data_IF_507281309713
#
_entry.id   IF_507281309713
#
_cell.length_a   1.000
_cell.length_b   1.000
_cell.length_c   1.000
_cell.angle_alpha   90.00
_cell.angle_beta   90.00
_cell.angle_gamma   90.00
#
_symmetry.space_group_name_H-M   'P 1'
#
loop_
_entity.id
_entity.type
_entity.pdbx_description
1 polymer ?
#
# COMPACT_ATOMS: atom_id res chain seq x y z
N UNK A 1 11.94 -6.87 4.30
CA UNK A 1 10.96 -6.34 3.59
C UNK A 1 11.25 -4.59 3.66
N UNK A 2 10.90 -3.67 2.37
CA UNK A 2 11.53 -1.91 2.41
C UNK A 2 9.97 -1.73 2.44
N UNK A 3 9.54 -0.25 2.69
CA UNK A 3 8.94 0.62 2.35
C UNK A 3 9.53 1.77 2.41
N UNK A 4 8.93 2.53 1.18
CA UNK A 4 9.24 3.60 1.36
C UNK A 4 10.62 4.65 1.07
N UNK A 5 11.75 3.35 -0.05
CA UNK A 5 12.95 4.12 0.13
C UNK A 5 13.19 5.62 -0.55
N UNK A 6 14.11 6.45 -0.72
CA UNK A 6 14.34 7.26 -0.56
C UNK A 6 15.02 7.87 -2.34
N UNK A 7 14.26 8.70 -3.09
CA UNK A 7 13.90 8.86 -4.60
C UNK A 7 15.48 9.83 -4.77
N UNK A 8 15.88 10.02 -5.89
CA UNK A 8 16.19 11.17 -6.87
C UNK A 8 15.41 11.55 -8.03
N UNK A 9 15.63 12.94 -8.27
CA UNK A 9 14.81 13.45 -9.34
C UNK A 9 15.62 12.71 -10.78
N UNK A 10 14.83 11.85 -11.96
CA UNK A 10 15.52 11.10 -12.84
C UNK A 10 14.98 11.76 -14.02
N UNK A 11 14.19 13.49 -13.76
CA UNK A 11 13.78 14.31 -15.05
C UNK A 11 14.82 15.57 -14.97
N UNK A 12 16.07 15.77 -13.88
CA UNK A 12 17.09 16.82 -13.86
C UNK A 12 17.98 16.26 -14.73
N UNK A 13 19.03 17.08 -15.46
CA UNK A 13 20.30 17.04 -16.05
C UNK A 13 21.07 16.14 -15.33
N UNK A 14 21.14 16.17 -13.76
CA UNK A 14 21.60 15.37 -12.92
C UNK A 14 20.91 14.48 -11.88
N UNK A 15 20.80 13.31 -11.11
CA UNK A 15 20.59 12.66 -10.32
C UNK A 15 21.38 13.10 -9.04
N UNK A 16 22.46 13.76 -9.01
CA UNK A 16 23.62 13.96 -7.93
C UNK A 16 23.08 14.92 -7.09
N UNK A 17 23.00 14.59 -5.57
CA UNK A 17 22.42 15.22 -4.50
C UNK A 17 23.52 16.70 -4.54
N UNK A 18 24.54 16.54 -5.13
CA UNK A 18 24.79 17.92 -5.05
C UNK A 18 24.40 19.27 -5.65
N UNK A 19 23.28 19.25 -6.56
CA UNK A 19 22.22 20.19 -6.29
C UNK A 19 21.01 20.50 -6.00
N UNK A 20 20.59 19.02 -5.20
CA UNK A 20 19.44 19.15 -3.80
C UNK A 20 19.74 19.61 -3.15
N UNK A 21 18.52 20.42 -2.37
CA UNK A 21 18.40 20.93 -1.52
C UNK A 21 18.18 19.59 0.74
N UNK A 22 17.85 18.31 0.20
CA UNK A 22 18.31 18.19 1.30
C UNK A 22 19.32 17.76 1.99
N UNK A 23 18.94 17.05 3.23
CA UNK A 23 19.97 16.59 4.03
C UNK A 23 20.73 15.54 3.73
N UNK A 24 21.90 15.60 3.19
CA UNK A 24 22.54 14.44 2.79
C UNK A 24 24.44 14.64 3.50
N UNK A 25 24.92 13.24 2.86
CA UNK A 25 26.63 13.39 3.24
C UNK A 25 27.16 14.85 2.46
N UNK A 26 26.78 15.35 1.67
CA UNK A 26 27.62 16.31 0.45
C UNK A 26 27.62 17.08 1.20
N UNK A 27 29.11 17.62 1.33
CA UNK A 27 28.96 18.96 2.08
C UNK A 27 29.23 19.81 0.83
N UNK A 28 29.80 19.89 -0.44
CA UNK A 28 29.86 21.18 -2.04
C UNK A 28 28.60 20.70 -2.31
N UNK A 29 27.98 21.94 -2.63
CA UNK A 29 26.72 22.30 -3.35
C UNK A 29 26.76 23.35 -4.37
N UNK A 30 26.44 23.25 -5.31
CA UNK A 30 26.20 23.96 -6.82
C UNK A 30 24.98 24.47 -6.62
N UNK A 31 23.93 23.69 -6.73
CA UNK A 31 23.07 24.90 -6.33
C UNK A 31 21.86 24.46 -5.27
N UNK A 32 20.64 24.53 -5.22
CA UNK A 32 19.66 24.07 -4.00
C UNK A 32 18.24 23.88 -3.96
N UNK A 33 18.00 22.63 -5.33
CA UNK A 33 16.91 22.89 -5.95
C UNK A 33 16.05 21.98 -5.11
N UNK A 34 14.23 22.02 -4.53
CA UNK A 34 13.48 21.72 -3.86
C UNK A 34 12.63 20.55 -4.60
N UNK A 35 13.20 19.52 -3.67
CA UNK A 35 12.52 17.81 -4.37
C UNK A 35 11.82 16.93 -3.55
N UNK A 36 11.09 16.40 -3.89
CA UNK A 36 10.10 15.76 -2.76
C UNK A 36 10.97 14.06 -2.81
N UNK A 37 11.80 13.97 -2.07
CA UNK A 37 12.65 12.75 -1.81
C UNK A 37 12.55 11.67 -0.86
N UNK A 38 11.37 12.09 -0.05
CA UNK A 38 11.16 10.76 0.82
C UNK A 38 9.15 11.14 0.69
N UNK A 39 8.98 11.16 -0.45
CA UNK A 39 7.35 11.09 -0.34
C UNK A 39 6.58 10.05 0.45
N UNK A 40 5.00 10.26 0.83
CA UNK A 40 4.88 9.51 2.07
C UNK A 40 4.10 8.66 1.43
N UNK A 41 4.74 7.13 1.47
CA UNK A 41 4.24 5.51 1.08
C UNK A 41 3.08 5.73 2.11
N UNK A 42 2.01 4.86 1.68
CA UNK A 42 0.20 4.39 2.62
C UNK A 42 0.06 3.36 2.57
N UNK A 43 -0.09 2.48 3.47
CA UNK A 43 -0.43 0.49 3.82
C UNK A 43 -2.28 1.09 4.50
N UNK A 44 -2.95 0.38 3.56
CA UNK A 44 -4.45 0.71 4.11
C UNK A 44 -4.61 -0.61 5.63
N UNK A 45 -5.44 -0.90 5.69
CA UNK A 45 -6.09 -1.62 6.41
C UNK A 45 -5.93 -3.52 5.99
N UNK A 46 -5.39 -4.31 6.55
CA UNK A 46 -5.97 -5.82 6.58
C UNK A 46 -4.99 -6.18 5.15
N UNK A 47 -3.78 -4.96 5.25
CA UNK A 47 -2.63 -5.28 4.04
C UNK A 47 -2.23 -6.35 4.57
N UNK A 48 -1.62 -8.00 3.62
CA UNK A 48 -0.77 -9.05 3.92
C UNK A 48 0.61 -8.55 3.04
N UNK A 49 1.52 -8.28 3.40
CA UNK A 49 2.54 -8.14 2.45
C UNK A 49 3.54 -9.30 2.93
N UNK A 50 4.17 -9.50 2.29
CA UNK A 50 5.12 -11.26 1.82
C UNK A 50 6.37 -10.93 2.13
N UNK A 51 7.35 -11.89 2.58
CA UNK A 51 8.53 -11.10 2.69
C UNK A 51 9.03 -11.44 1.32
N UNK A 52 10.58 -10.03 2.04
CA UNK A 52 11.30 -9.33 1.04
C UNK A 52 10.46 -8.38 0.01
N UNK A 53 9.16 -8.59 -0.06
CA UNK A 53 8.61 -7.34 -0.54
C UNK A 53 9.28 -6.31 -0.57
N UNK A 54 9.34 -5.14 -1.98
CA UNK A 54 10.23 -3.72 -1.72
C UNK A 54 8.42 -3.19 -2.32
N UNK A 55 8.65 -2.03 -1.56
CA UNK A 55 7.46 -1.04 -1.95
C UNK A 55 8.24 0.07 -2.36
N UNK A 56 8.16 0.94 -3.35
CA UNK A 56 8.84 1.93 -3.81
C UNK A 56 7.81 3.56 -2.97
N UNK A 57 8.97 4.51 -2.85
CA UNK A 57 8.44 5.52 -1.76
C UNK A 57 6.87 6.37 -2.88
N UNK A 58 6.45 6.76 -1.94
CA UNK A 58 4.89 7.53 -2.91
C UNK A 58 4.27 5.96 -3.15
N UNK A 59 4.17 5.23 -2.66
CA UNK A 59 3.25 4.21 -3.42
C UNK A 59 2.04 4.39 -2.28
N UNK A 60 0.61 4.27 -2.33
CA UNK A 60 -0.13 3.68 -2.04
C UNK A 60 -0.75 2.05 -2.17
N UNK A 61 -0.76 1.48 -0.92
CA UNK A 61 -1.58 -0.07 -1.01
C UNK A 61 -3.02 0.40 -0.40
N UNK A 62 -3.81 -0.08 -0.92
CA UNK A 62 -5.38 -0.09 -0.49
C UNK A 62 -5.98 -1.37 0.49
N UNK A 63 -6.58 -0.69 1.29
CA UNK A 63 -7.38 -2.17 2.23
C UNK A 63 -7.54 -3.31 1.31
N UNK A 64 -7.03 -4.22 3.05
CA UNK A 64 -7.18 -5.88 1.80
C UNK A 64 -6.49 -6.31 0.86
N UNK A 65 -5.34 -5.22 0.39
CA UNK A 65 -4.60 -5.64 -0.22
C UNK A 65 -3.88 -6.94 0.07
N UNK A 66 -3.08 -7.72 -1.06
CA UNK A 66 -2.15 -8.74 -0.89
C UNK A 66 -0.83 -8.61 -1.66
N UNK A 67 0.17 -8.47 -0.95
CA UNK A 67 1.39 -8.14 -2.11
C UNK A 67 2.20 -9.63 -1.70
N UNK A 68 2.65 -10.52 -3.19
CA UNK A 68 3.46 -11.75 -2.43
C UNK A 68 4.67 -11.54 -1.74
N UNK A 69 5.47 -12.59 -1.73
CA UNK A 69 6.85 -12.59 -1.25
C UNK A 69 7.38 -11.98 -2.36
N UNK A 70 8.50 -11.36 -1.88
CA UNK A 70 9.57 -11.15 -3.17
C UNK A 70 9.65 -10.10 -4.36
N UNK A 71 7.96 -9.41 -3.90
CA UNK A 71 7.23 -8.26 -4.76
C UNK A 71 8.45 -6.96 -4.88
N UNK A 72 7.89 -6.21 -5.92
CA UNK A 72 8.78 -4.86 -6.26
C UNK A 72 7.71 -3.96 -6.74
N UNK A 73 6.56 -3.55 -5.75
CA UNK A 73 5.91 -2.33 -5.93
C UNK A 73 5.77 -1.06 -6.22
N UNK A 74 6.08 -1.16 -7.31
CA UNK A 74 6.55 0.38 -7.95
C UNK A 74 5.24 1.36 -8.59
N UNK A 75 4.15 0.79 -8.16
CA UNK A 75 2.43 1.81 -9.01
C UNK A 75 1.45 1.70 -7.30
N UNK A 76 0.43 2.02 -7.33
CA UNK A 76 -0.22 2.11 -6.41
C UNK A 76 -1.12 0.98 -6.42
N UNK A 77 -1.99 0.26 -5.43
CA UNK A 77 -2.20 -1.45 -5.36
C UNK A 77 -3.59 -0.83 -4.82
N UNK A 78 -4.97 -1.42 -5.87
CA UNK A 78 -6.03 -0.76 -5.33
C UNK A 78 -6.20 -2.08 -4.08
N UNK A 79 -7.34 -1.31 -3.27
CA UNK A 79 -8.04 -2.47 -2.14
C UNK A 79 -8.20 -3.84 -2.51
N UNK A 80 -8.57 -5.00 -1.72
CA UNK A 80 -8.83 -6.06 -2.18
C UNK A 80 -7.81 -7.05 -3.35
N UNK A 81 -6.94 -6.14 -3.83
CA UNK A 81 -6.24 -6.90 -5.10
C UNK A 81 -4.52 -7.83 -4.73
N UNK A 82 -4.65 -8.95 -5.38
CA UNK A 82 -3.65 -9.29 -4.94
C UNK A 82 -2.41 -9.14 -6.39
N UNK A 83 -1.17 -8.80 -5.38
CA UNK A 83 -0.11 -8.46 -6.88
C UNK A 83 1.00 -9.27 -6.39
N UNK A 84 1.70 -9.93 -7.63
CA UNK A 84 3.50 -10.35 -7.10
C UNK A 84 3.87 -9.74 -8.18
N UNK A 85 5.03 -10.03 -7.96
CA UNK A 85 6.47 -10.22 -9.21
C UNK A 85 7.37 -8.84 -9.12
N UNK A 86 8.20 -8.97 -10.14
CA UNK A 86 9.20 -7.83 -10.30
C UNK A 86 9.19 -7.40 -11.28
N UNK A 87 8.80 -6.11 -11.96
CA UNK A 87 7.73 -5.63 -11.00
C UNK A 87 6.49 -6.18 -10.71
N UNK A 88 5.93 -5.11 -9.47
CA UNK A 88 4.34 -6.02 -9.26
C UNK A 88 3.41 -6.05 -10.20
N UNK A 89 2.23 -7.03 -10.81
CA UNK A 89 1.29 -7.08 -11.34
C UNK A 89 0.43 -7.58 -10.77
N UNK A 90 -1.02 -7.00 -11.09
CA UNK A 90 -2.11 -7.21 -10.82
C UNK A 90 -1.72 -9.09 -10.80
N UNK A 91 -2.44 -9.87 -10.31
CA UNK A 91 -2.56 -10.99 -10.63
C UNK A 91 -4.22 -11.55 -10.51
N UNK A 92 -4.93 -11.44 -9.46
CA UNK A 92 -6.60 -11.31 -9.30
C UNK A 92 -7.17 -10.57 -8.27
N UNK A 93 -8.12 -9.83 -8.41
CA UNK A 93 -8.94 -9.17 -7.03
C UNK A 93 -9.18 -10.72 -5.96
N UNK A 94 -9.26 -10.37 -4.91
CA UNK A 94 -9.30 -11.36 -3.83
C UNK A 94 -11.03 -11.56 -3.66
N UNK A 95 -11.61 -10.40 -4.07
CA UNK A 95 -13.03 -11.25 -3.44
C UNK A 95 -13.83 -10.13 -5.50
N UNK A 96 -14.90 -10.58 -5.21
CA UNK A 96 -15.88 -9.72 -6.62
C UNK A 96 -16.02 -8.02 -6.08
N UNK A 97 -16.25 -7.13 -7.18
CA UNK A 97 -16.32 -6.06 -7.25
C UNK A 97 -17.24 -5.09 -5.81
N UNK A 98 -18.58 -6.37 -5.78
CA UNK A 98 -19.83 -6.07 -4.41
C UNK A 98 -18.98 -6.52 -3.26
N UNK A 99 -18.91 -7.38 -3.37
CA UNK A 99 -17.97 -7.78 -1.87
C UNK A 99 -16.78 -7.33 -1.11
N UNK A 100 -15.92 -6.85 -2.47
CA UNK A 100 -15.42 -5.59 -2.02
C UNK A 100 -15.24 -4.62 -1.94
N UNK A 101 -16.60 -3.53 -2.32
CA UNK A 101 -17.05 -2.21 -2.01
C UNK A 101 -17.99 -2.66 -0.63
N UNK A 102 -18.69 -3.44 -0.70
CA UNK A 102 -19.48 -3.83 0.53
C UNK A 102 -18.43 -4.03 1.81
N UNK A 103 -17.62 -4.57 1.81
CA UNK A 103 -16.01 -4.33 2.63
C UNK A 103 -15.41 -3.28 3.00
N UNK A 104 -15.31 -2.32 2.07
CA UNK A 104 -14.89 -1.36 2.18
C UNK A 104 -16.07 -0.41 2.84
N UNK A 105 -17.10 -0.04 2.60
CA UNK A 105 -18.46 0.56 3.67
C UNK A 105 -18.04 -0.40 5.12
N UNK A 106 -17.72 -1.69 5.68
CA UNK A 106 -18.28 -1.92 6.70
C UNK A 106 -17.30 -1.33 7.35
N UNK A 107 -15.53 -1.09 7.39
CA UNK A 107 -14.58 -0.98 7.91
C UNK A 107 -14.52 -1.61 8.96
N UNK A 108 -14.81 -3.08 9.26
CA UNK A 108 -14.61 -3.70 10.30
C UNK A 108 -13.57 -3.54 11.01
N UNK A 109 -12.37 -3.26 10.60
CA UNK A 109 -11.03 -2.54 11.61
C UNK A 109 -10.87 -1.36 12.11
N UNK A 110 -12.10 -0.66 12.06
CA UNK A 110 -12.54 0.49 12.78
C UNK A 110 -13.84 0.36 13.79
N UNK A 111 -14.41 -1.43 13.69
CA UNK A 111 -15.47 -1.05 14.66
C UNK A 111 -14.97 -1.47 16.15
N UNK A 112 -16.00 -0.69 17.14
CA UNK A 112 -15.48 -0.97 18.51
C UNK A 112 -15.30 -2.75 18.71
N UNK A 113 -14.76 -3.37 19.83
CA UNK A 113 -14.31 -4.30 20.11
C UNK A 113 -15.91 -5.16 20.43
N UNK A 114 -16.63 -4.94 20.56
CA UNK A 114 -17.68 -5.41 21.17
C UNK A 114 -18.74 -5.94 20.40
N UNK A 115 -18.81 -4.68 19.12
CA UNK A 115 -19.34 -4.78 17.77
C UNK A 115 -18.60 -6.01 16.64
N UNK A 116 -16.79 -6.09 17.12
CA UNK A 116 -16.12 -6.73 15.79
C UNK A 116 -16.29 -8.18 17.27
N UNK A 117 -16.14 -8.26 18.04
CA UNK A 117 -16.81 -9.61 19.02
C UNK A 117 -17.61 -10.66 18.30
N UNK A 118 -18.88 -9.47 17.93
CA UNK A 118 -20.36 -10.42 17.96
C UNK A 118 -19.98 -10.60 16.61
N UNK A 119 -19.35 -10.24 15.38
CA UNK A 119 -19.29 -10.66 14.10
C UNK A 119 -18.22 -11.39 13.96
N UNK A 120 -17.35 -11.47 14.59
CA UNK A 120 -15.73 -13.09 14.50
C UNK A 120 -16.35 -14.18 13.96
N UNK A 121 -17.53 -14.60 14.65
CA UNK A 121 -18.08 -15.93 13.93
C UNK A 121 -17.83 -16.23 12.89
N UNK A 122 -18.45 -14.87 11.98
CA UNK A 122 -18.53 -14.79 10.54
C UNK A 122 -17.41 -14.48 9.42
N UNK A 123 -16.54 -14.37 10.19
CA UNK A 123 -15.17 -14.21 9.36
C UNK A 123 -14.52 -14.99 8.66
N UNK A 124 -14.55 -16.63 8.77
CA UNK A 124 -14.38 -17.35 7.57
C UNK A 124 -15.12 -17.01 6.50
N UNK A 125 -16.07 -16.55 6.56
CA UNK A 125 -17.36 -16.26 4.79
C UNK A 125 -17.57 -14.73 4.73
N UNK A 126 -17.22 -13.92 3.89
CA UNK A 126 -17.57 -12.40 3.51
C UNK A 126 -18.41 -12.17 3.41
N UNK A 127 -19.25 -13.10 2.55
CA UNK A 127 -20.59 -13.08 1.82
C UNK A 127 -21.63 -13.60 3.30
N UNK A 128 -21.65 -13.92 3.76
CA UNK A 128 -22.45 -14.57 4.93
C UNK A 128 -22.51 -13.19 5.75
N UNK A 129 -21.00 -12.61 6.36
CA UNK A 129 -20.65 -11.76 7.28
C UNK A 129 -21.66 -10.34 6.89
N UNK A 130 -21.63 -9.98 5.49
CA UNK A 130 -21.92 -9.12 4.88
C UNK A 130 -23.71 -8.54 4.52
N UNK A 131 -24.22 -10.35 4.55
CA UNK A 131 -25.63 -9.92 4.28
C UNK A 131 -25.62 -10.47 5.73
N UNK A 132 -25.37 -10.96 6.96
CA UNK A 132 -25.90 -10.08 8.37
C UNK A 132 -25.39 -8.88 8.59
N UNK A 133 -24.44 -8.22 7.82
CA UNK A 133 -24.77 -6.72 8.60
C UNK A 133 -25.85 -6.17 7.40
N UNK A 134 -26.24 -6.46 6.39
CA UNK A 134 -27.22 -5.98 5.53
C UNK A 134 -26.50 -4.95 4.04
N UNK A 135 -25.27 -5.50 4.19
CA UNK A 135 -24.36 -4.93 3.33
C UNK A 135 -23.99 -5.73 1.51
N UNK A 136 -24.82 -6.62 1.43
CA UNK A 136 -24.77 -7.31 0.56
C UNK A 136 -26.21 -7.86 0.29
#
# INVERSE_FOLDING_TARGET
>A
MVIGGARHPIEYASTSPVFLSHKDSVKKKYSRHVYSWLPRTRVGNDVWIGERALIKAGVAIGDGAVVGMGSVVTKDVPPYTIVAGNPARTIRARFSPEVSEAMLRLQWWNLPDDELTAIAPMFTDPESLLKGKGLL
#
